data_IF_014531594913
#
_entry.id   IF_014531594913
#
_cell.length_a   1.000
_cell.length_b   1.000
_cell.length_c   1.000
_cell.angle_alpha   90.00
_cell.angle_beta   90.00
_cell.angle_gamma   90.00
#
_symmetry.space_group_name_H-M   'P 1'
#
loop_
_entity.id
_entity.type
_entity.pdbx_description
1 polymer ?
#
# COMPACT_ATOMS: atom_id res chain seq x y z
N UNK A 1 -11.76 26.29 7.85
CA UNK A 1 -13.23 26.05 7.61
C UNK A 1 -14.22 25.55 8.46
N UNK A 2 -15.49 26.28 8.84
CA UNK A 2 -15.92 25.45 9.83
C UNK A 2 -17.48 24.83 8.99
N UNK A 3 -17.01 23.78 9.47
CA UNK A 3 -18.18 22.71 8.48
C UNK A 3 -19.61 22.91 8.85
N UNK A 4 -19.71 23.02 8.33
CA UNK A 4 -21.73 23.24 8.05
C UNK A 4 -22.04 21.58 8.70
N UNK A 5 -22.54 21.69 10.06
CA UNK A 5 -22.51 20.33 10.52
C UNK A 5 -24.05 19.36 9.76
N UNK A 6 -24.21 18.38 9.44
CA UNK A 6 -24.66 17.78 8.69
C UNK A 6 -25.76 17.46 9.50
N UNK A 7 -27.17 17.23 9.04
CA UNK A 7 -28.27 17.21 9.85
C UNK A 7 -28.34 15.56 10.65
N UNK A 8 -29.62 15.78 11.57
CA UNK A 8 -28.83 14.22 12.34
C UNK A 8 -29.91 13.06 11.25
N UNK A 9 -30.30 13.32 10.60
CA UNK A 9 -31.24 12.22 9.54
C UNK A 9 -30.23 12.03 8.70
N UNK A 10 -29.55 13.06 8.11
CA UNK A 10 -28.43 12.45 7.08
C UNK A 10 -27.00 11.51 7.93
N UNK A 11 -26.42 12.08 8.85
CA UNK A 11 -25.69 11.42 9.76
C UNK A 11 -26.45 10.17 9.84
N UNK A 12 -27.44 9.65 10.17
CA UNK A 12 -27.60 8.43 10.74
C UNK A 12 -27.89 7.67 9.31
N UNK A 13 -27.94 8.14 8.13
CA UNK A 13 -28.26 7.47 6.80
C UNK A 13 -26.64 7.25 6.22
N UNK A 14 -25.79 8.25 6.43
CA UNK A 14 -24.39 7.88 6.09
C UNK A 14 -24.12 6.81 6.95
N UNK A 15 -24.22 6.49 8.49
CA UNK A 15 -23.85 5.30 9.32
C UNK A 15 -24.27 4.22 9.14
N UNK A 16 -25.60 4.07 8.52
CA UNK A 16 -26.21 2.91 7.81
C UNK A 16 -26.00 2.38 7.15
N UNK A 17 -25.16 3.42 5.43
CA UNK A 17 -24.78 2.70 4.63
C UNK A 17 -23.75 2.21 4.66
N UNK A 18 -22.30 2.57 5.89
CA UNK A 18 -21.27 1.91 6.23
C UNK A 18 -21.70 0.43 6.85
N UNK A 19 -22.84 -0.06 6.84
CA UNK A 19 -22.99 -1.25 7.90
C UNK A 19 -22.79 -2.30 6.89
N UNK A 20 -23.17 -2.79 5.85
CA UNK A 20 -22.91 -3.85 5.45
C UNK A 20 -21.71 -3.87 4.54
N UNK A 21 -20.92 -3.10 4.86
CA UNK A 21 -19.34 -3.24 4.03
C UNK A 21 -18.41 -3.58 5.51
N UNK A 22 -19.13 -2.43 6.43
CA UNK A 22 -18.31 -3.39 8.13
C UNK A 22 -18.60 -4.61 8.23
N UNK A 23 -19.78 -4.91 8.08
CA UNK A 23 -19.57 -6.55 8.22
C UNK A 23 -19.26 -7.76 7.41
N UNK A 24 -18.50 -6.83 6.06
CA UNK A 24 -17.93 -7.91 5.02
C UNK A 24 -16.46 -7.51 5.38
N UNK A 25 -15.75 -6.50 5.80
CA UNK A 25 -14.73 -6.66 6.25
C UNK A 25 -14.18 -6.99 7.43
N UNK A 26 -15.51 -7.41 8.89
CA UNK A 26 -15.28 -7.49 9.98
C UNK A 26 -14.18 -9.01 9.97
N UNK A 27 -13.10 -9.16 10.68
CA UNK A 27 -12.30 -9.91 10.88
C UNK A 27 -11.06 -10.30 9.56
N UNK A 28 -11.72 -9.69 8.58
CA UNK A 28 -10.61 -9.30 7.47
C UNK A 28 -9.53 -8.94 7.66
N UNK A 29 -8.44 -9.93 7.15
CA UNK A 29 -6.91 -9.01 6.97
C UNK A 29 -6.92 -7.96 5.68
N UNK A 30 -6.60 -6.61 5.50
CA UNK A 30 -6.33 -5.56 4.77
C UNK A 30 -5.12 -5.25 4.93
N UNK A 31 -4.20 -5.55 4.19
CA UNK A 31 -2.93 -4.50 3.69
C UNK A 31 -3.08 -3.30 2.98
N UNK A 32 -2.03 -2.58 2.89
CA UNK A 32 -2.50 -0.95 3.39
C UNK A 32 -1.29 -0.45 2.61
N UNK A 33 -0.52 -0.24 1.22
CA UNK A 33 0.66 -0.09 1.54
C UNK A 33 0.67 1.67 1.16
N UNK A 34 1.13 2.21 1.83
CA UNK A 34 1.13 3.75 2.11
C UNK A 34 2.51 4.38 1.61
N UNK A 35 2.98 5.37 0.38
CA UNK A 35 3.57 6.45 -0.05
C UNK A 35 3.31 7.16 -0.84
N UNK A 36 4.01 7.82 -1.88
CA UNK A 36 4.27 8.84 -2.22
C UNK A 36 4.01 10.54 -1.52
N UNK A 37 3.16 11.43 -2.11
CA UNK A 37 3.22 12.50 -1.62
C UNK A 37 2.35 12.46 -0.56
N UNK A 38 1.35 11.67 -0.36
CA UNK A 38 0.74 11.73 1.19
C UNK A 38 1.64 11.35 2.51
N UNK A 39 2.67 11.09 2.27
CA UNK A 39 3.46 10.87 3.46
C UNK A 39 4.12 12.15 3.74
N UNK A 40 4.24 13.67 2.78
CA UNK A 40 4.81 14.83 2.84
C UNK A 40 3.95 15.57 3.94
N UNK A 41 2.59 15.73 3.71
CA UNK A 41 1.30 16.53 3.83
C UNK A 41 1.20 16.42 5.86
N UNK A 42 1.15 16.64 6.80
CA UNK A 42 0.69 16.44 8.08
C UNK A 42 -0.74 16.31 8.13
N UNK A 43 -1.72 17.14 7.32
CA UNK A 43 -3.15 16.58 7.17
C UNK A 43 -3.56 15.31 6.86
N UNK A 44 -2.73 15.02 5.68
CA UNK A 44 -2.55 13.81 4.67
C UNK A 44 -2.30 12.49 5.77
N UNK A 45 -1.30 12.75 6.71
CA UNK A 45 -0.87 11.57 7.12
C UNK A 45 -1.62 11.51 8.92
N UNK A 46 -2.14 12.88 9.08
CA UNK A 46 -3.20 12.01 9.98
C UNK A 46 -4.79 11.65 9.64
N UNK A 47 -5.33 12.22 8.09
CA UNK A 47 -6.09 11.59 8.07
C UNK A 47 -6.01 9.79 7.26
N UNK A 48 -5.11 9.55 7.22
CA UNK A 48 -4.55 8.49 7.26
C UNK A 48 -4.54 7.42 8.51
N UNK A 49 -3.85 8.23 9.22
CA UNK A 49 -3.78 7.68 10.65
C UNK A 49 -5.49 7.00 11.32
N UNK A 50 -6.18 8.62 10.99
CA UNK A 50 -7.65 8.05 11.48
C UNK A 50 -8.05 6.85 10.72
N UNK A 51 -8.15 6.87 9.35
CA UNK A 51 -8.68 5.72 8.44
C UNK A 51 -8.04 4.50 9.26
N UNK A 52 -6.70 4.16 9.48
CA UNK A 52 -6.22 3.00 10.02
C UNK A 52 -6.70 2.48 11.00
N UNK A 53 -7.50 3.99 11.93
CA UNK A 53 -7.49 3.62 13.72
C UNK A 53 -9.17 3.33 13.30
N UNK A 54 -9.89 3.66 12.87
CA UNK A 54 -10.97 3.36 11.82
C UNK A 54 -11.28 2.62 11.78
N UNK A 55 -10.73 1.94 10.76
CA UNK A 55 -11.06 0.20 10.18
C UNK A 55 -10.51 -0.49 11.41
N UNK A 56 -9.49 -0.57 12.09
CA UNK A 56 -8.93 -1.14 13.12
C UNK A 56 -10.45 -1.00 14.48
N UNK A 57 -10.58 -0.23 14.64
CA UNK A 57 -11.86 -0.23 15.88
C UNK A 57 -12.80 -0.94 14.85
N UNK A 58 -13.55 -1.00 13.73
CA UNK A 58 -14.61 -1.48 13.70
C UNK A 58 -14.21 -3.07 13.30
N UNK A 59 -13.42 -3.73 13.78
CA UNK A 59 -13.18 -4.78 13.65
C UNK A 59 -11.85 -5.34 12.33
N UNK A 60 -11.75 -4.65 11.48
CA UNK A 60 -10.94 -4.87 10.56
C UNK A 60 -9.00 -5.31 10.82
N UNK A 61 -8.60 -6.02 10.34
CA UNK A 61 -7.17 -6.51 11.15
C UNK A 61 -6.10 -5.60 9.83
N UNK A 62 -6.01 -4.35 10.01
CA UNK A 62 -4.99 -3.42 9.06
C UNK A 62 -3.32 -3.91 9.41
N UNK A 63 -3.10 -3.80 8.00
CA UNK A 63 -1.07 -4.03 8.11
C UNK A 63 -0.93 -2.92 6.99
N UNK A 64 0.03 -2.43 7.61
CA UNK A 64 0.90 -1.19 7.10
C UNK A 64 1.88 -1.17 6.40
N UNK A 65 2.16 -1.43 4.61
CA UNK A 65 3.25 -1.39 4.33
C UNK A 65 3.52 0.21 3.73
N UNK A 66 5.03 0.55 4.31
CA UNK A 66 5.23 1.68 3.83
C UNK A 66 6.62 2.02 3.04
N UNK A 67 6.54 3.26 1.89
CA UNK A 67 7.95 3.10 1.39
C UNK A 67 8.32 4.84 2.58
N UNK A 68 9.24 5.29 1.23
CA UNK A 68 9.90 6.69 2.44
C UNK A 68 10.52 7.32 1.08
N UNK A 69 10.62 7.07 -0.09
CA UNK A 69 11.02 7.93 -1.22
C UNK A 69 11.21 9.44 -0.91
N UNK A 70 10.58 10.49 -0.92
CA UNK A 70 11.37 11.40 -0.70
C UNK A 70 11.72 11.85 0.56
N UNK A 71 11.49 11.26 1.72
CA UNK A 71 12.37 11.16 2.68
C UNK A 71 14.01 11.08 2.92
N UNK A 72 13.98 9.64 2.21
CA UNK A 72 15.05 9.24 1.37
C UNK A 72 15.92 10.34 0.98
N UNK A 73 15.42 10.87 -0.21
CA UNK A 73 15.81 11.93 -0.87
C UNK A 73 16.13 13.05 -0.16
N UNK A 74 15.34 13.63 0.74
CA UNK A 74 15.65 14.48 1.49
C UNK A 74 16.88 14.33 2.35
N UNK A 75 17.06 12.97 2.76
CA UNK A 75 18.60 12.67 3.64
C UNK A 75 19.23 12.83 3.22
N UNK A 76 19.59 11.72 1.92
CA UNK A 76 20.56 11.98 1.35
C UNK A 76 21.22 13.49 0.92
N UNK A 77 20.64 14.05 0.05
CA UNK A 77 20.62 15.51 -0.29
C UNK A 77 21.29 16.22 1.49
N UNK A 78 20.79 15.94 2.20
CA UNK A 78 21.04 16.51 3.77
C UNK A 78 22.62 16.45 4.18
N UNK A 79 23.04 15.14 3.34
CA UNK A 79 24.33 14.22 3.54
C UNK A 79 25.18 14.20 3.20
N UNK A 80 24.74 15.14 2.01
CA UNK A 80 25.24 15.13 0.58
C UNK A 80 25.91 14.11 -0.49
N UNK A 81 24.92 13.14 -0.53
CA UNK A 81 25.30 11.89 -1.09
C UNK A 81 24.05 12.30 -2.53
N UNK A 82 25.01 12.14 -3.43
CA UNK A 82 24.06 11.65 -4.68
C UNK A 82 23.31 10.69 -4.92
N UNK A 83 22.12 10.76 -5.47
CA UNK A 83 20.87 9.97 -5.24
C UNK A 83 20.39 9.72 -7.06
N UNK A 84 20.49 8.63 -7.36
CA UNK A 84 20.47 8.60 -8.79
C UNK A 84 19.16 7.26 -9.19
N UNK A 85 18.66 7.39 -9.91
CA UNK A 85 17.62 6.56 -10.49
C UNK A 85 17.75 5.61 -11.90
N UNK A 86 17.58 4.41 -12.28
CA UNK A 86 17.66 3.92 -13.35
C UNK A 86 16.62 2.90 -13.61
N UNK A 87 15.70 3.22 -14.94
CA UNK A 87 14.76 2.44 -14.90
C UNK A 87 13.58 2.35 -13.77
N UNK A 88 13.55 3.48 -13.01
CA UNK A 88 12.32 3.81 -12.05
C UNK A 88 13.39 3.04 -10.94
N UNK A 89 14.34 2.58 -10.30
CA UNK A 89 14.62 2.33 -9.45
C UNK A 89 15.92 2.97 -9.45
N UNK A 90 16.42 3.19 -7.80
CA UNK A 90 17.23 3.95 -6.94
C UNK A 90 18.65 3.24 -7.00
N UNK A 91 19.37 4.06 -7.77
CA UNK A 91 20.67 3.32 -7.54
C UNK A 91 20.86 3.34 -6.40
N UNK A 92 21.17 1.83 -5.26
CA UNK A 92 21.45 1.84 -4.29
C UNK A 92 22.97 1.07 -3.82
N UNK A 93 23.53 2.09 -3.33
CA UNK A 93 25.35 1.64 -2.57
C UNK A 93 25.18 1.06 -1.49
N UNK A 94 25.89 0.83 -1.23
CA UNK A 94 26.10 0.61 0.72
C UNK A 94 25.82 1.80 1.68
N UNK A 95 26.06 3.09 1.19
CA UNK A 95 26.14 4.15 1.82
C UNK A 95 24.37 4.51 1.58
N UNK A 96 24.03 4.39 0.30
CA UNK A 96 23.05 5.01 0.30
C UNK A 96 21.65 3.67 0.96
N UNK A 97 21.99 2.40 0.95
CA UNK A 97 21.58 1.50 1.28
C UNK A 97 21.65 1.75 3.17
N UNK A 98 22.01 2.24 3.63
CA UNK A 98 22.05 2.79 5.11
C UNK A 98 21.35 3.85 5.80
N UNK A 99 21.37 4.85 4.32
CA UNK A 99 20.45 5.83 5.03
C UNK A 99 19.31 5.08 4.47
N UNK A 100 18.96 4.39 3.29
CA UNK A 100 18.13 4.12 3.31
C UNK A 100 17.22 2.97 4.61
N UNK A 101 17.85 2.23 5.23
CA UNK A 101 17.95 1.78 5.97
C UNK A 101 17.34 2.71 7.49
N UNK A 102 18.33 3.37 7.72
CA UNK A 102 17.78 4.31 8.50
C UNK A 102 16.85 5.21 8.59
N UNK A 103 16.58 5.92 7.44
CA UNK A 103 15.66 6.68 7.21
C UNK A 103 13.53 5.47 7.28
N UNK A 104 13.43 4.68 6.95
CA UNK A 104 12.56 3.56 6.74
C UNK A 104 12.58 3.37 7.75
N UNK A 105 13.28 2.56 8.71
CA UNK A 105 12.71 1.83 10.12
C UNK A 105 13.03 2.92 11.15
N UNK A 106 14.10 4.06 11.04
CA UNK A 106 13.77 4.80 12.36
C UNK A 106 13.11 5.80 12.42
N UNK A 107 12.85 6.67 10.76
CA UNK A 107 12.33 7.88 10.45
C UNK A 107 10.98 7.77 10.23
N UNK A 108 10.41 7.38 9.38
CA UNK A 108 9.33 7.08 8.74
C UNK A 108 8.26 5.97 9.31
N UNK A 109 9.25 5.05 9.36
CA UNK A 109 8.38 4.22 10.99
C UNK A 109 8.04 4.46 12.04
N UNK A 110 8.60 5.41 12.74
CA UNK A 110 8.40 5.94 13.79
C UNK A 110 7.61 6.78 14.14
N UNK A 111 7.86 7.57 12.70
CA UNK A 111 6.39 8.70 12.64
C UNK A 111 5.45 8.15 12.41
N UNK A 112 4.76 7.05 11.91
CA UNK A 112 3.77 6.71 11.53
C UNK A 112 2.88 5.54 12.93
N UNK A 113 3.83 5.02 13.45
CA UNK A 113 3.58 4.48 14.47
C UNK A 113 3.11 5.49 16.12
N UNK A 114 3.93 6.54 15.65
CA UNK A 114 3.58 7.70 16.77
C UNK A 114 2.03 7.96 16.68
N UNK A 115 1.79 8.10 15.70
CA UNK A 115 0.27 8.50 14.88
C UNK A 115 -0.68 7.47 14.93
N UNK A 116 -0.35 6.35 14.67
CA UNK A 116 -1.41 5.48 15.22
C UNK A 116 -1.78 5.32 16.55
N UNK A 117 -0.44 5.56 17.84
CA UNK A 117 -0.79 5.29 18.76
C UNK A 117 -0.78 6.84 19.56
N UNK A 118 -1.95 7.89 18.97
CA UNK A 118 -2.01 9.19 19.59
C UNK A 118 -3.07 8.86 21.00
N UNK A 119 -4.21 8.16 20.51
CA UNK A 119 -5.48 7.60 21.27
C UNK A 119 -5.54 6.55 22.26
N UNK A 120 -4.03 5.51 22.02
CA UNK A 120 -3.86 4.27 22.49
C UNK A 120 -2.81 3.59 21.84
N UNK A 121 -2.27 2.05 22.31
CA UNK A 121 -1.12 1.08 22.12
C UNK A 121 -1.36 0.62 21.20
N UNK A 122 -2.07 0.76 19.46
CA UNK A 122 -2.70 -0.33 18.47
C UNK A 122 -1.22 -0.57 17.96
N UNK A 123 -0.40 0.23 17.26
CA UNK A 123 0.31 -0.27 15.93
C UNK A 123 2.12 -0.84 16.88
N UNK A 124 2.58 -1.28 15.90
CA UNK A 124 4.01 -2.02 16.63
C UNK A 124 4.59 -1.69 14.65
N UNK A 125 5.46 -1.19 14.87
CA UNK A 125 6.73 -1.12 14.21
C UNK A 125 7.91 -1.86 13.62
N UNK A 126 7.60 -3.29 12.58
CA UNK A 126 8.30 -3.76 12.84
C UNK A 126 9.49 -3.45 10.42
N UNK A 127 10.24 -4.17 10.72
CA UNK A 127 10.89 -4.54 9.27
C UNK A 127 10.89 -5.77 8.74
N UNK A 128 11.16 -5.87 7.45
CA UNK A 128 11.48 -6.77 6.48
C UNK A 128 12.64 -7.98 6.67
N UNK A 129 13.33 -7.16 7.41
CA UNK A 129 14.54 -8.03 8.33
C UNK A 129 13.73 -8.77 9.69
N UNK A 130 12.80 -8.15 10.65
CA UNK A 130 12.43 -9.00 11.37
C UNK A 130 11.69 -10.22 11.92
N UNK A 131 12.22 -11.04 12.23
CA UNK A 131 11.47 -12.31 12.61
C UNK A 131 12.01 -12.91 11.31
N UNK A 132 12.55 -12.61 10.32
CA UNK A 132 12.90 -13.50 9.15
C UNK A 132 11.22 -13.03 8.38
N UNK A 133 10.98 -12.19 8.25
CA UNK A 133 9.77 -11.78 7.63
C UNK A 133 9.85 -11.55 6.50
N UNK A 134 10.70 -11.20 5.70
CA UNK A 134 11.01 -10.84 4.37
C UNK A 134 12.28 -11.45 3.55
N UNK A 135 12.61 -12.26 2.54
CA UNK A 135 13.62 -12.72 1.90
C UNK A 135 13.50 -12.15 0.27
N UNK A 136 14.47 -11.35 0.08
CA UNK A 136 14.66 -10.90 -1.11
C UNK A 136 15.82 -11.28 -2.01
N UNK A 137 15.82 -11.23 -3.35
CA UNK A 137 16.81 -11.63 -4.77
C UNK A 137 17.36 -10.13 -4.98
N UNK A 138 18.26 -10.24 -5.14
CA UNK A 138 19.16 -8.87 -5.73
C UNK A 138 18.60 -8.59 -6.99
N UNK A 139 18.12 -7.41 -7.69
CA UNK A 139 17.20 -7.15 -8.94
C UNK A 139 17.95 -6.50 -9.95
N UNK A 140 18.42 -6.04 -10.92
CA UNK A 140 18.66 -4.96 -11.99
C UNK A 140 17.62 -4.14 -12.51
N UNK A 141 17.57 -2.95 -13.01
CA UNK A 141 16.59 -2.02 -13.78
C UNK A 141 16.99 -2.88 -14.78
N UNK A 142 15.72 -2.86 -15.80
CA UNK A 142 15.89 -2.55 -17.39
C UNK A 142 15.56 -0.83 -17.89
N UNK A 143 16.82 -0.83 -18.64
CA UNK A 143 17.02 0.71 -19.50
C UNK A 143 16.84 0.18 -20.73
N UNK A 144 16.03 0.92 -21.50
CA UNK A 144 16.13 0.63 -23.25
C UNK A 144 15.85 -0.88 -23.38
N UNK A 145 15.85 -1.79 -22.85
CA UNK A 145 15.25 -3.79 -22.93
C UNK A 145 16.93 -4.09 -22.29
N UNK A 146 17.87 -3.26 -22.27
CA UNK A 146 19.15 -3.85 -21.06
C UNK A 146 18.90 -4.00 -19.39
N UNK A 147 19.46 -4.92 -18.92
CA UNK A 147 19.74 -5.20 -17.73
C UNK A 147 20.98 -3.93 -17.08
N UNK A 148 20.68 -3.07 -16.51
CA UNK A 148 21.35 -2.31 -15.67
C UNK A 148 21.88 -2.63 -14.20
N UNK A 149 22.67 -2.77 -13.74
CA UNK A 149 23.23 -2.79 -12.15
C UNK A 149 22.85 -1.35 -11.46
N UNK A 150 22.16 -1.76 -10.30
CA UNK A 150 21.58 -0.90 -9.13
C UNK A 150 21.72 -0.86 -7.73
N UNK A 151 23.15 -1.72 -7.89
CA UNK A 151 22.97 -2.13 -6.49
C UNK A 151 22.31 -3.16 -5.73
N UNK A 152 22.26 -2.33 -4.52
CA UNK A 152 21.55 -3.50 -3.34
C UNK A 152 19.95 -3.04 -3.58
N UNK A 153 19.24 -3.30 -4.57
CA UNK A 153 18.30 -3.42 -4.85
C UNK A 153 17.65 -4.81 -5.06
N UNK A 154 16.05 -5.18 -4.65
CA UNK A 154 15.92 -6.32 -4.45
C UNK A 154 14.15 -6.56 -4.76
N UNK A 155 13.87 -7.93 -5.36
CA UNK A 155 12.53 -8.13 -4.68
C UNK A 155 12.39 -9.63 -4.02
N UNK A 156 11.02 -9.34 -3.26
CA UNK A 156 10.84 -10.17 -2.42
C UNK A 156 10.51 -11.56 -3.18
N UNK A 157 10.88 -12.55 -2.65
CA UNK A 157 10.60 -14.07 -3.26
C UNK A 157 10.08 -15.37 -1.57
N UNK A 158 10.37 -14.66 -0.56
CA UNK A 158 10.06 -15.30 0.49
C UNK A 158 9.15 -14.56 2.06
N UNK A 159 8.09 -14.36 1.89
CA UNK A 159 7.52 -13.94 2.98
C UNK A 159 7.58 -14.92 4.16
N UNK A 160 8.02 -15.16 5.51
CA UNK A 160 7.31 -15.69 6.68
C UNK A 160 6.31 -14.96 7.14
N UNK A 161 4.56 -14.86 7.53
CA UNK A 161 3.67 -14.14 7.96
C UNK A 161 3.93 -14.19 9.36
N UNK A 162 4.29 -15.31 9.87
CA UNK A 162 4.37 -15.48 11.66
C UNK A 162 4.64 -14.16 12.30
N UNK A 163 5.50 -12.92 12.44
CA UNK A 163 5.03 -12.04 12.77
C UNK A 163 4.09 -11.00 12.71
N UNK A 164 4.01 -11.07 11.92
CA UNK A 164 2.55 -9.72 11.55
C UNK A 164 1.51 -10.80 11.95
N UNK A 165 0.88 -12.24 11.84
CA UNK A 165 -0.19 -12.92 12.05
C UNK A 165 -0.35 -13.34 14.09
N UNK A 166 1.55 -12.74 14.63
CA UNK A 166 1.41 -12.77 15.76
C UNK A 166 0.74 -11.39 16.50
N UNK A 167 1.20 -10.71 15.79
CA UNK A 167 0.84 -9.15 15.72
C UNK A 167 -0.73 -8.79 16.16
N UNK A 168 -1.38 -9.47 14.95
CA UNK A 168 -2.80 -9.17 14.44
C UNK A 168 -3.53 -10.13 15.58
N UNK A 169 -3.25 -11.20 15.63
CA UNK A 169 -3.73 -11.66 17.09
C UNK A 169 -3.75 -11.37 18.52
N UNK A 170 -3.13 -10.56 19.17
CA UNK A 170 -3.07 -9.67 19.97
C UNK A 170 -3.22 -8.29 19.64
N UNK A 171 -4.35 -8.03 18.48
CA UNK A 171 -4.78 -6.39 17.94
C UNK A 171 -4.33 -5.88 17.92
N UNK A 172 -2.94 -5.56 17.55
CA UNK A 172 -2.16 -4.63 16.87
C UNK A 172 -2.34 -4.54 15.33
N UNK A 173 -1.33 -3.46 15.09
CA UNK A 173 -0.96 -2.70 13.84
C UNK A 173 0.19 -2.53 13.25
N UNK A 174 0.21 -4.00 12.59
CA UNK A 174 1.87 -4.21 11.81
C UNK A 174 2.32 -3.03 10.93
N UNK A 175 3.49 -2.06 11.18
CA UNK A 175 3.65 -1.33 10.41
C UNK A 175 5.06 -1.63 9.74
N UNK A 176 5.12 -1.78 8.73
CA UNK A 176 6.60 -2.37 8.18
C UNK A 176 6.70 -1.93 6.85
N UNK A 177 8.42 -1.55 7.44
CA UNK A 177 9.87 -1.19 6.33
C UNK A 177 9.75 -1.69 5.39
N UNK A 178 9.86 -1.34 3.85
CA UNK A 178 10.36 -2.39 2.78
C UNK A 178 11.88 -2.59 2.61
N UNK A 179 12.59 -3.03 3.60
CA UNK A 179 14.20 -3.24 3.64
C UNK A 179 14.07 -4.93 3.76
N UNK A 180 14.65 -5.77 2.98
CA UNK A 180 15.01 -7.23 2.97
C UNK A 180 15.94 -8.03 2.87
N UNK A 181 16.49 -8.60 4.13
CA UNK A 181 17.80 -9.29 3.64
C UNK A 181 17.86 -9.90 2.32
N UNK A 182 19.13 -10.26 2.06
CA UNK A 182 19.49 -11.12 1.20
C UNK A 182 19.05 -12.74 1.29
N UNK A 183 18.65 -13.70 -0.10
CA UNK A 183 18.73 -14.75 0.80
C UNK A 183 19.87 -15.70 0.37
N UNK A 184 20.66 -15.52 0.35
CA UNK A 184 22.02 -15.84 -0.04
C UNK A 184 23.08 -15.50 0.77
N UNK A 185 22.63 -14.46 1.77
CA UNK A 185 23.43 -13.70 2.53
C UNK A 185 22.64 -13.09 3.36
N UNK A 186 22.16 -13.36 5.17
CA UNK A 186 20.87 -12.57 5.71
C UNK A 186 21.87 -11.39 5.88
N UNK A 187 22.97 -10.92 6.20
CA UNK A 187 23.59 -9.61 6.48
C UNK A 187 23.48 -8.47 5.88
N UNK A 188 23.37 -9.07 4.47
CA UNK A 188 23.17 -8.11 3.18
C UNK A 188 21.94 -7.81 3.37
N UNK A 189 21.31 -6.30 3.02
CA UNK A 189 19.80 -6.14 3.32
C UNK A 189 20.08 -5.03 1.77
N UNK A 190 18.66 -5.14 1.34
CA UNK A 190 18.28 -4.79 0.15
C UNK A 190 17.06 -4.17 0.06
N UNK A 191 17.08 -2.65 -0.04
CA UNK A 191 16.21 -1.78 -0.78
C UNK A 191 14.84 -2.53 -1.75
N UNK A 192 14.34 -2.76 -0.79
CA UNK A 192 12.52 -3.03 -1.66
C UNK A 192 11.74 -1.94 -2.17
N UNK A 193 10.85 -2.52 -3.17
CA UNK A 193 9.87 -1.53 -3.16
C UNK A 193 8.95 -2.08 -2.77
N UNK A 194 8.09 -1.08 -1.93
CA UNK A 194 6.67 -1.01 -1.06
C UNK A 194 5.65 -1.67 -1.74
N UNK A 195 5.55 -1.21 -3.10
CA UNK A 195 4.01 -1.83 -3.95
C UNK A 195 4.37 -3.31 -3.89
N UNK A 196 5.48 -3.59 -4.16
CA UNK A 196 6.09 -5.07 -4.46
C UNK A 196 5.83 -6.16 -3.23
N UNK A 197 6.65 -5.32 -2.07
CA UNK A 197 6.33 -6.02 -0.42
C UNK A 197 4.94 -6.03 -0.33
N UNK A 198 4.21 -5.32 -0.51
CA UNK A 198 2.96 -4.79 -0.07
C UNK A 198 2.17 -6.27 -0.36
N UNK A 199 2.54 -6.31 -1.79
CA UNK A 199 1.62 -7.49 -2.24
C UNK A 199 1.82 -8.90 -2.00
N UNK A 200 3.11 -9.45 -1.89
CA UNK A 200 3.86 -10.22 -1.60
C UNK A 200 3.40 -10.46 -0.07
N UNK A 201 3.39 -9.74 0.49
CA UNK A 201 2.85 -9.66 2.26
C UNK A 201 1.11 -10.53 2.16
N UNK A 202 0.50 -9.37 1.36
CA UNK A 202 -1.15 -9.85 1.18
C UNK A 202 -1.38 -10.96 0.50
N UNK A 203 -0.65 -11.45 -0.35
CA UNK A 203 -0.76 -12.99 -0.72
C UNK A 203 0.25 -13.92 0.36
N UNK A 204 1.01 -13.65 1.29
CA UNK A 204 1.31 -14.88 2.28
C UNK A 204 0.24 -15.07 3.43
N UNK A 205 -0.11 -13.38 3.63
CA UNK A 205 -1.33 -13.29 4.40
C UNK A 205 -2.71 -13.44 4.03
N UNK A 206 -2.88 -14.03 2.58
CA UNK A 206 -4.28 -14.64 2.10
C UNK A 206 -5.52 -13.31 2.64
N UNK A 207 -4.86 -12.39 2.15
CA UNK A 207 -5.23 -10.72 2.81
C UNK A 207 -6.87 -10.67 1.79
N UNK A 208 -7.74 -10.55 2.07
CA UNK A 208 -9.26 -10.25 1.54
C UNK A 208 -8.54 -9.10 0.64
N UNK A 209 -7.62 -7.80 1.06
CA UNK A 209 -7.95 -6.92 0.19
C UNK A 209 -6.27 -6.53 0.56
N UNK A 210 -5.19 -5.43 -0.75
CA UNK A 210 -4.64 -4.99 -0.78
C UNK A 210 -4.90 -3.51 -1.46
N UNK A 211 -4.86 -2.58 -0.70
CA UNK A 211 -5.35 -1.33 -0.53
C UNK A 211 -3.50 -0.34 -1.14
N UNK A 212 -3.59 -0.02 -2.00
CA UNK A 212 -2.75 0.96 -2.77
C UNK A 212 -2.70 2.21 -3.06
N UNK A 213 -2.27 3.18 -1.86
CA UNK A 213 -2.34 4.68 -1.90
C UNK A 213 -1.23 5.18 -2.98
N UNK A 214 -1.67 6.36 -3.58
CA UNK A 214 -0.81 6.97 -4.80
C UNK A 214 -0.97 7.80 -5.27
N UNK A 215 -0.37 8.10 -6.04
CA UNK A 215 -0.56 9.88 -6.45
C UNK A 215 -1.55 10.37 -7.09
N UNK A 216 -2.40 9.41 -7.66
CA UNK A 216 -3.48 9.75 -9.00
C UNK A 216 -4.06 8.67 -8.30
N UNK A 217 -6.05 8.92 -8.89
CA UNK A 217 -7.12 8.70 -8.65
C UNK A 217 -7.66 7.47 -8.57
N UNK A 218 -6.83 6.32 -9.97
CA UNK A 218 -7.24 5.09 -10.11
C UNK A 218 -6.26 4.75 -11.48
N UNK A 219 -7.09 3.83 -11.84
CA UNK A 219 -6.46 3.87 -13.39
C UNK A 219 -7.59 4.36 -14.41
N UNK A 220 -6.42 5.05 -15.16
CA UNK A 220 -7.30 5.19 -16.81
C UNK A 220 -7.26 4.55 -18.06
N UNK A 221 -8.36 4.41 -18.80
CA UNK A 221 -8.17 3.62 -19.82
C UNK A 221 -7.45 4.57 -21.27
N UNK A 222 -7.39 5.88 -21.02
CA UNK A 222 -6.53 7.12 -22.23
C UNK A 222 -6.47 8.28 -21.45
N UNK A 223 -5.12 7.82 -20.37
CA UNK A 223 -4.78 9.00 -19.85
C UNK A 223 -4.23 10.08 -21.20
N UNK A 224 -4.17 11.51 -20.84
CA UNK A 224 -4.53 12.35 -19.41
C UNK A 224 -5.94 12.42 -19.69
N UNK A 225 -6.81 11.59 -19.97
CA UNK A 225 -8.43 11.83 -20.04
C UNK A 225 -8.93 11.68 -18.84
N UNK A 226 -9.15 12.64 -17.72
CA UNK A 226 -9.81 12.17 -16.78
C UNK A 226 -11.02 11.52 -16.72
N UNK A 227 -11.93 11.84 -17.76
CA UNK A 227 -13.20 11.10 -17.88
C UNK A 227 -12.95 9.66 -18.08
N UNK A 228 -11.83 8.71 -18.34
CA UNK A 228 -11.78 7.59 -18.58
C UNK A 228 -11.26 7.25 -17.27
N UNK A 229 -11.33 7.21 -15.91
CA UNK A 229 -11.09 6.34 -15.02
C UNK A 229 -12.24 4.78 -14.93
N UNK A 230 -11.42 3.98 -14.78
CA UNK A 230 -11.67 3.10 -15.31
C UNK A 230 -12.04 2.01 -13.15
N UNK A 231 -13.32 1.96 -13.26
CA UNK A 231 -13.54 1.78 -11.08
C UNK A 231 -13.16 0.77 -11.21
N UNK A 232 -13.70 -0.36 -12.36
CA UNK A 232 -13.45 -1.83 -11.72
C UNK A 232 -12.94 -2.28 -13.02
N UNK A 233 -11.71 -3.13 -12.91
CA UNK A 233 -11.08 -4.32 -14.13
C UNK A 233 -10.70 -5.61 -13.59
N UNK A 234 -10.97 -6.76 -14.52
CA UNK A 234 -10.55 -7.93 -14.39
C UNK A 234 -9.26 -7.73 -14.43
N UNK A 235 -8.33 -9.01 -13.76
CA UNK A 235 -6.97 -9.31 -14.07
C UNK A 235 -6.65 -9.52 -15.65
N UNK A 236 -7.24 -10.18 -16.11
CA UNK A 236 -7.17 -10.08 -17.74
C UNK A 236 -7.52 -9.27 -18.60
N UNK A 237 -8.47 -8.45 -18.16
CA UNK A 237 -8.63 -6.89 -19.15
C UNK A 237 -7.32 -6.25 -18.44
N UNK A 238 -6.73 -5.92 -17.58
CA UNK A 238 -5.45 -5.39 -16.85
C UNK A 238 -4.41 -5.98 -17.57
N UNK A 239 -4.19 -6.88 -17.80
CA UNK A 239 -2.81 -7.27 -18.53
C UNK A 239 -3.12 -6.96 -20.43
N UNK A 240 -4.55 -6.58 -20.89
CA UNK A 240 -4.42 -5.92 -22.20
C UNK A 240 -3.81 -4.51 -21.68
N UNK A 241 -4.35 -3.99 -20.77
CA UNK A 241 -4.25 -2.77 -20.84
C UNK A 241 -2.17 -2.14 -20.33
N UNK A 242 -2.31 -3.03 -19.86
CA UNK A 242 -0.71 -2.76 -18.93
C UNK A 242 0.52 -2.56 -19.93
N UNK A 243 0.45 -2.85 -21.10
CA UNK A 243 1.65 -2.37 -22.38
C UNK A 243 1.25 -0.64 -22.34
N UNK A 244 0.37 -0.29 -22.39
CA UNK A 244 -0.70 1.37 -22.53
C UNK A 244 -0.22 2.17 -21.36
N UNK A 245 -0.23 1.42 -20.28
CA UNK A 245 -0.08 2.66 -19.02
C UNK A 245 1.73 3.43 -19.29
N UNK A 246 1.68 4.57 -18.27
CA UNK A 246 2.49 5.29 -18.07
C UNK A 246 3.43 4.44 -17.80
N UNK A 247 5.13 4.60 -17.63
CA UNK A 247 5.92 4.05 -16.98
C UNK A 247 5.83 4.14 -15.30
N UNK A 248 5.01 4.66 -14.85
CA UNK A 248 4.73 5.26 -13.17
C UNK A 248 3.66 4.40 -12.29
N UNK A 249 3.06 3.87 -13.93
CA UNK A 249 1.71 2.85 -12.96
C UNK A 249 1.95 1.43 -13.48
N UNK A 250 2.99 1.62 -14.67
CA UNK A 250 2.94 -0.27 -14.57
C UNK A 250 3.36 -1.16 -13.11
N UNK A 251 4.65 -0.96 -12.70
CA UNK A 251 4.80 -1.49 -11.17
C UNK A 251 3.45 -1.14 -10.32
N UNK A 252 2.72 -0.71 -10.35
CA UNK A 252 1.71 -0.70 -9.20
C UNK A 252 0.32 -1.25 -10.08
N UNK A 253 0.49 -1.43 -10.91
CA UNK A 253 -0.77 -2.51 -11.53
C UNK A 253 0.16 -3.82 -11.71
N UNK A 254 1.26 -4.05 -11.88
CA UNK A 254 1.85 -5.41 -11.69
C UNK A 254 1.45 -6.10 -10.19
N UNK A 255 1.87 -5.03 -9.60
CA UNK A 255 1.86 -5.53 -7.88
C UNK A 255 0.41 -5.94 -7.86
N UNK A 256 -0.78 -5.36 -8.04
CA UNK A 256 -2.10 -5.53 -7.85
C UNK A 256 -2.77 -6.77 -8.71
N UNK A 257 -1.70 -7.00 -9.93
CA UNK A 257 -2.07 -8.64 -10.59
C UNK A 257 -1.73 -9.34 -9.80
N UNK A 258 -0.18 -9.43 -9.46
CA UNK A 258 0.55 -10.18 -8.82
C UNK A 258 -0.23 -10.84 -7.32
N UNK A 259 -0.71 -9.94 -6.47
CA UNK A 259 -1.73 -9.61 -5.51
C UNK A 259 -2.94 -10.88 -5.60
N UNK A 260 -3.36 -10.35 -6.78
CA UNK A 260 -4.87 -11.08 -6.89
C UNK A 260 -4.74 -12.68 -7.72
N UNK A 261 -4.26 -12.66 -8.36
CA UNK A 261 -3.63 -14.25 -9.06
C UNK A 261 -2.33 -14.80 -8.18
N UNK A 262 -2.26 -14.09 -6.92
CA UNK A 262 -1.31 -14.61 -5.48
C UNK A 262 -2.78 -15.34 -4.47
N UNK A 263 -4.01 -15.12 -4.76
CA UNK A 263 -5.03 -15.27 -3.82
C UNK A 263 -5.87 -14.25 -3.14
N UNK A 264 -5.02 -12.70 -3.30
CA UNK A 264 -5.81 -11.57 -2.41
C UNK A 264 -6.89 -11.53 -3.88
N UNK A 265 -8.05 -11.18 -2.45
CA UNK A 265 -9.66 -11.36 -2.89
C UNK A 265 -9.98 -10.14 -4.19
N UNK A 266 -9.08 -9.23 -3.72
CA UNK A 266 -9.31 -7.84 -4.87
C UNK A 266 -8.16 -6.78 -4.43
N UNK A 267 -7.37 -6.04 -5.30
CA UNK A 267 -6.63 -4.78 -4.74
C UNK A 267 -7.32 -3.58 -5.27
N UNK A 268 -7.13 -2.72 -4.72
CA UNK A 268 -7.43 -1.33 -5.04
C UNK A 268 -6.43 -0.09 -4.96
N UNK A 269 -6.64 0.61 -5.88
CA UNK A 269 -5.66 1.97 -6.22
C UNK A 269 -6.55 3.46 -6.18
N UNK A 270 -6.35 3.67 -4.93
CA UNK A 270 -6.67 4.93 -4.76
C UNK A 270 -5.52 6.18 -4.59
N UNK A 271 -6.68 7.37 -4.77
CA UNK A 271 -5.56 9.05 -4.57
C UNK A 271 -5.25 9.12 -3.23
N UNK A 272 -3.78 8.81 -2.59
CA UNK A 272 -3.22 9.30 -1.27
C UNK A 272 -3.35 10.52 -0.94
N UNK A 273 -3.66 11.67 -2.10
CA UNK A 273 -3.55 12.98 -1.95
C UNK A 273 -4.94 13.51 -1.24
N UNK A 274 -6.12 12.93 -1.79
CA UNK A 274 -7.17 13.14 -0.65
C UNK A 274 -7.21 12.32 0.46
N UNK A 275 -8.08 13.62 1.57
CA UNK A 275 -8.06 12.82 3.19
C UNK A 275 -9.47 11.85 2.92
N UNK A 276 -9.00 10.72 3.51
CA UNK A 276 -10.28 9.71 3.98
C UNK A 276 -10.68 8.66 2.71
N UNK A 277 -9.22 9.29 1.27
CA UNK A 277 -10.16 8.69 0.64
C UNK A 277 -10.39 6.84 0.23
N UNK A 278 -9.47 6.20 1.48
CA UNK A 278 -9.33 5.03 1.40
C UNK A 278 -10.32 4.69 2.26
N UNK A 279 -11.40 5.54 3.32
CA UNK A 279 -12.67 5.00 3.88
C UNK A 279 -13.88 5.03 2.40
N UNK A 280 -13.73 6.18 1.81
CA UNK A 280 -14.63 6.06 1.18
C UNK A 280 -14.46 4.70 -0.23
N UNK A 281 -13.31 4.63 -0.27
CA UNK A 281 -13.27 3.55 -0.87
C UNK A 281 -13.78 1.90 -0.84
N UNK A 282 -13.73 1.95 0.66
CA UNK A 282 -14.00 0.53 1.46
C UNK A 282 -15.33 0.54 2.42
N UNK A 283 -15.79 1.52 2.87
CA UNK A 283 -17.20 1.90 2.99
C UNK A 283 -18.25 2.64 2.79
N UNK A 284 -18.34 2.88 1.41
CA UNK A 284 -19.31 3.37 0.50
C UNK A 284 -19.91 2.95 -0.08
N UNK A 285 -20.86 3.23 -0.96
CA UNK A 285 -21.45 2.45 -2.38
C UNK A 285 -20.48 3.01 -3.58
N UNK A 286 -19.87 4.62 -3.50
CA UNK A 286 -20.00 4.82 -4.58
C UNK A 286 -17.80 5.20 -4.37
N UNK A 287 -17.36 3.71 -4.56
CA UNK A 287 -15.93 4.06 -4.89
C UNK A 287 -15.22 5.12 -5.81
N UNK A 288 -13.74 5.69 -5.01
CA UNK A 288 -13.33 6.74 -5.50
C UNK A 288 -11.71 6.59 -6.31
N UNK A 289 -11.39 5.43 -6.41
CA UNK A 289 -10.38 4.69 -6.80
C UNK A 289 -10.68 3.37 -8.15
N UNK A 290 -10.24 2.37 -8.11
CA UNK A 290 -9.98 1.25 -9.12
C UNK A 290 -9.67 0.41 -8.62
N UNK A 291 -11.02 -0.77 -8.84
CA UNK A 291 -10.93 -2.11 -8.02
C UNK A 291 -10.38 -3.14 -9.02
N UNK A 292 -9.25 -3.84 -8.88
CA UNK A 292 -8.89 -4.50 -9.64
C UNK A 292 -9.52 -6.52 -9.17
N UNK A 293 -10.14 -7.21 -9.71
CA UNK A 293 -10.67 -8.29 -9.15
C UNK A 293 -10.49 -9.57 -10.09
N UNK A 294 -10.32 -11.28 -9.76
CA UNK A 294 -9.98 -12.23 -9.99
C UNK A 294 -11.26 -12.29 -11.47
N UNK A 295 -11.19 -12.54 -12.67
CA UNK A 295 -12.01 -12.66 -13.94
C UNK A 295 -13.18 -12.95 -13.26
N UNK A 296 -13.64 -13.80 -13.92
CA UNK A 296 -15.49 -13.88 -13.80
C UNK A 296 -16.26 -14.08 -12.16
N UNK A 297 -15.48 -13.68 -11.61
CA UNK A 297 -15.88 -13.38 -10.29
C UNK A 297 -17.04 -12.06 -9.86
N UNK A 298 -18.20 -12.22 -10.05
CA UNK A 298 -19.23 -10.93 -9.91
C UNK A 298 -18.58 -10.13 -9.24
N UNK A 299 -18.47 -9.02 -9.41
CA UNK A 299 -18.23 -7.75 -8.92
C UNK A 299 -18.74 -7.83 -7.45
N UNK A 300 -18.80 -7.77 -6.65
CA UNK A 300 -19.33 -7.72 -5.28
C UNK A 300 -20.37 -6.21 -6.00
N UNK A 301 -21.87 -6.29 -5.63
CA UNK A 301 -22.71 -4.85 -6.08
C UNK A 301 -22.00 -3.80 -5.10
N UNK A 302 -21.18 -2.73 -5.92
CA UNK A 302 -20.91 -1.62 -4.86
C UNK A 302 -22.77 -1.05 -4.05
N UNK A 303 -23.82 -1.48 -4.29
CA UNK A 303 -24.70 -1.11 -3.75
C UNK A 303 -25.15 -2.85 -2.93
N UNK A 304 -25.18 -2.86 -1.53
CA UNK A 304 -25.97 -3.38 -0.82
C UNK A 304 -27.19 -3.29 -1.20
N UNK A 305 -27.58 -3.54 -2.38
CA UNK A 305 -29.05 -3.46 -3.23
C UNK A 305 -29.92 -4.83 -2.97
N UNK A 306 -30.44 -5.12 -2.09
CA UNK A 306 -31.51 -6.37 -2.12
C UNK A 306 -31.88 -6.22 -3.79
N UNK A 307 -31.62 -7.28 -4.09
CA UNK A 307 -32.72 -7.58 -5.38
C UNK A 307 -33.90 -7.73 -4.28
N UNK A 308 -35.11 -7.45 -4.56
CA UNK A 308 -36.78 -6.93 -4.18
C UNK A 308 -36.82 -8.26 -4.49
#
# INVERSE_FOLDING_TARGET
MKRTPLDPQTKASVLLEAVPWLRTYKGATMVIKYGGNAMVNDELKRAFAQDILFLHQVGVRPVVVHGGGPQINAMLKRLGIASEFRGGLRVTTPEVMDVVRMVLTGSVQRELVSLLNTDGSAAVGISGEDGGLLRARQRPATVDGNKVDVGLVGDVVDVSPQPIIDLLDQGRIPVISSVAPLTTDSETVLNVNADTAAAAIAVALKARTLLMLTDVEGLYSAWPDRSTLVPFISTAALEELLPTLEAGMIPKMEACLRAVYGGVGQAHVVDGRQAHSMLLEIVTDQGVGTVIHPGDAPVPPLNGGKSL
#
